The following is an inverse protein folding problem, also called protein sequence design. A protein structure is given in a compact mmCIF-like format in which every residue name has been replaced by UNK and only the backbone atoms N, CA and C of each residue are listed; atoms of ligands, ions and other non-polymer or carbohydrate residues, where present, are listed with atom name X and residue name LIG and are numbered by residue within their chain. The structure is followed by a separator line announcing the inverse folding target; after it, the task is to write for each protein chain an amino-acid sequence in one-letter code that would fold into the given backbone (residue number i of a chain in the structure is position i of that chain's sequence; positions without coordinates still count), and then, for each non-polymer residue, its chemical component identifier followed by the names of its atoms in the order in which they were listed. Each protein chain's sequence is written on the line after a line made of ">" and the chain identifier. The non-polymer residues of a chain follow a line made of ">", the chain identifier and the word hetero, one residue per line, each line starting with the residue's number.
data_IF_719375236581
#
_entry.id   IF_719375236581
#
_cell.length_a   1.000
_cell.length_b   1.000
_cell.length_c   1.000
_cell.angle_alpha   90.00
_cell.angle_beta   90.00
_cell.angle_gamma   90.00
#
_symmetry.space_group_name_H-M   'P 1'
#
loop_
_entity.id
_entity.type
_entity.pdbx_description
1 polymer ?
#
# COMPACT_ATOMS: atom_id res chain seq x y z
N UNK A 1 59.68 -12.47 -25.83
CA UNK A 1 59.17 -11.07 -25.82
C UNK A 1 58.11 -11.58 -24.76
N UNK A 2 58.22 -10.70 -23.73
CA UNK A 2 56.98 -10.75 -22.69
C UNK A 2 55.57 -10.66 -23.03
N UNK A 3 55.06 -11.16 -22.14
CA UNK A 3 53.73 -10.13 -21.61
C UNK A 3 53.15 -11.46 -20.73
N UNK A 4 53.17 -11.38 -19.65
CA UNK A 4 52.13 -11.86 -18.16
C UNK A 4 51.17 -10.99 -18.20
N UNK A 5 50.28 -11.45 -18.79
CA UNK A 5 48.99 -10.88 -17.94
C UNK A 5 48.33 -11.22 -17.03
N UNK A 6 48.53 -9.94 -16.15
CA UNK A 6 47.93 -9.88 -14.35
C UNK A 6 46.80 -9.21 -14.49
N UNK A 7 46.18 -10.03 -14.22
CA UNK A 7 44.61 -9.38 -14.10
C UNK A 7 43.55 -9.69 -13.05
N UNK A 8 44.01 -8.69 -12.29
CA UNK A 8 43.09 -8.25 -10.78
C UNK A 8 42.23 -8.12 -10.99
N UNK A 9 40.88 -8.90 -10.99
CA UNK A 9 39.57 -8.43 -10.86
C UNK A 9 39.10 -8.18 -9.60
N UNK A 10 39.09 -7.30 -8.79
CA UNK A 10 38.78 -6.81 -7.25
C UNK A 10 36.80 -7.64 -7.80
N UNK A 11 36.66 -8.37 -7.14
CA UNK A 11 35.14 -8.48 -7.15
C UNK A 11 34.32 -8.05 -5.66
N UNK A 12 34.06 -6.90 -6.01
CA UNK A 12 33.19 -5.93 -4.50
C UNK A 12 31.44 -6.94 -4.80
N UNK A 13 31.68 -7.71 -3.47
CA UNK A 13 29.66 -8.12 -3.74
C UNK A 13 29.25 -7.13 -2.74
N UNK A 14 28.49 -6.13 -3.31
CA UNK A 14 27.41 -5.34 -2.38
C UNK A 14 26.44 -6.46 -2.01
N UNK A 15 26.52 -6.30 -0.42
CA UNK A 15 25.31 -7.11 -0.04
C UNK A 15 24.36 -6.28 0.42
N UNK A 16 23.18 -7.06 -0.86
CA UNK A 16 21.84 -6.34 -0.28
C UNK A 16 21.49 -6.90 0.50
N UNK A 17 21.57 -6.00 1.84
CA UNK A 17 20.59 -6.22 3.06
C UNK A 17 19.09 -6.35 2.64
N UNK A 18 18.20 -7.29 2.52
CA UNK A 18 17.09 -7.33 1.93
C UNK A 18 15.99 -7.07 3.57
N UNK A 19 15.92 -5.95 3.65
CA UNK A 19 14.79 -5.68 4.95
C UNK A 19 13.69 -6.58 4.61
N UNK A 20 13.30 -7.63 5.57
CA UNK A 20 11.91 -7.79 6.03
C UNK A 20 11.52 -6.69 5.73
N UNK A 21 10.21 -6.41 4.76
CA UNK A 21 9.27 -5.50 5.55
C UNK A 21 8.10 -6.37 5.51
N UNK A 22 7.84 -6.36 7.23
CA UNK A 22 6.95 -6.59 8.49
C UNK A 22 5.77 -5.51 7.70
N UNK A 23 4.84 -5.81 6.79
CA UNK A 23 3.64 -5.35 6.42
C UNK A 23 2.75 -5.87 8.11
N UNK A 24 3.49 -5.38 9.27
CA UNK A 24 2.09 -5.73 10.10
C UNK A 24 1.29 -4.88 9.55
N UNK A 25 0.00 -5.44 8.91
CA UNK A 25 -1.70 -5.04 8.32
C UNK A 25 -2.02 -4.32 10.02
N UNK A 26 -1.55 -3.23 10.27
CA UNK A 26 -2.13 -2.70 11.57
C UNK A 26 -3.92 -2.56 11.94
N UNK A 27 -4.30 -3.65 12.68
CA UNK A 27 -6.11 -3.79 12.58
C UNK A 27 -6.31 -2.53 13.11
N UNK A 28 -6.49 -1.70 12.68
CA UNK A 28 -6.91 0.02 13.02
C UNK A 28 -8.17 -0.21 12.96
N UNK A 29 -9.08 0.04 14.20
CA UNK A 29 -10.48 0.21 13.94
C UNK A 29 -10.31 1.65 14.59
N UNK A 30 -11.79 1.70 14.79
CA UNK A 30 -12.05 3.52 14.77
C UNK A 30 -11.67 3.65 16.58
N UNK A 31 -11.97 2.69 17.20
CA UNK A 31 -10.98 3.11 18.61
C UNK A 31 -9.66 3.24 18.93
N UNK A 32 -9.21 3.31 17.92
CA UNK A 32 -7.48 2.97 17.85
C UNK A 32 -6.90 5.09 17.07
N UNK A 33 -7.71 5.37 16.85
CA UNK A 33 -7.71 6.81 15.89
C UNK A 33 -7.75 7.78 17.34
N UNK A 34 -7.18 8.82 16.78
CA UNK A 34 -7.33 10.24 17.32
C UNK A 34 -8.82 10.87 17.25
N UNK A 35 -9.37 10.50 15.93
CA UNK A 35 -11.15 10.63 15.88
C UNK A 35 -11.48 9.42 15.35
N UNK A 36 -12.20 8.96 16.24
CA UNK A 36 -13.42 7.77 15.64
C UNK A 36 -14.22 7.81 14.88
N UNK A 37 -15.00 9.31 15.29
CA UNK A 37 -15.97 9.53 14.38
C UNK A 37 -15.47 9.92 13.29
N UNK A 38 -14.92 10.72 12.77
CA UNK A 38 -14.07 11.15 11.39
C UNK A 38 -13.88 9.50 10.75
N UNK A 39 -13.24 8.83 11.52
CA UNK A 39 -12.96 7.73 10.58
C UNK A 39 -13.64 6.57 10.18
N UNK A 40 -14.79 6.31 11.40
CA UNK A 40 -16.38 6.09 10.82
C UNK A 40 -17.04 6.40 9.63
N UNK A 41 -16.81 7.75 9.64
CA UNK A 41 -17.75 9.05 8.29
C UNK A 41 -16.43 8.43 7.61
N UNK A 42 -15.38 8.71 7.17
CA UNK A 42 -14.77 8.74 6.04
C UNK A 42 -14.92 7.25 5.27
N UNK A 43 -14.81 6.07 6.17
CA UNK A 43 -14.76 4.44 5.95
C UNK A 43 -16.09 4.72 5.21
N UNK A 44 -17.35 4.87 5.68
CA UNK A 44 -18.40 4.90 5.52
C UNK A 44 -18.47 5.47 3.84
N UNK A 45 -18.44 6.61 3.90
CA UNK A 45 -18.13 7.21 2.33
C UNK A 45 -16.91 6.44 1.23
N UNK A 46 -16.09 6.18 1.73
CA UNK A 46 -15.15 5.35 1.16
C UNK A 46 -16.00 3.79 0.25
N UNK A 47 -16.64 3.41 1.37
CA UNK A 47 -17.94 2.24 0.98
C UNK A 47 -18.75 2.35 0.43
N UNK A 48 -19.81 3.57 0.41
CA UNK A 48 -20.64 4.22 -0.45
C UNK A 48 -20.13 4.54 -1.61
N UNK A 49 -19.21 4.99 -1.92
CA UNK A 49 -18.57 5.99 -3.64
C UNK A 49 -17.84 4.48 -3.85
N UNK A 50 -17.49 3.10 -3.45
CA UNK A 50 -17.18 1.95 -3.54
C UNK A 50 -18.20 0.77 -4.10
N UNK A 51 -19.65 1.27 -3.41
CA UNK A 51 -20.71 0.54 -3.94
C UNK A 51 -21.14 1.31 -5.42
N UNK A 52 -21.22 2.41 -5.60
CA UNK A 52 -21.37 3.23 -6.46
C UNK A 52 -20.42 2.95 -8.09
N UNK A 53 -19.07 2.96 -7.81
CA UNK A 53 -18.49 2.32 -8.84
C UNK A 53 -18.42 1.13 -9.14
N UNK A 54 -18.78 -0.26 -8.09
CA UNK A 54 -19.00 -1.32 -8.64
C UNK A 54 -20.95 -1.47 -9.60
N UNK A 55 -21.69 -0.71 -9.25
CA UNK A 55 -22.75 -0.54 -9.59
C UNK A 55 -22.59 0.25 -11.18
N UNK A 56 -21.45 0.86 -11.57
CA UNK A 56 -21.33 1.40 -12.38
C UNK A 56 -20.26 0.39 -13.49
N UNK A 57 -19.90 -0.38 -13.26
CA UNK A 57 -19.02 -1.63 -13.48
C UNK A 57 -19.65 -2.42 -14.58
N UNK A 58 -21.20 -2.37 -14.64
CA UNK A 58 -22.19 -3.54 -15.24
C UNK A 58 -21.20 -5.12 -15.77
N UNK A 59 -20.62 -5.31 -14.70
CA UNK A 59 -19.69 -6.77 -14.99
C UNK A 59 -18.67 -7.00 -15.25
N UNK A 60 -17.92 -5.48 -16.09
CA UNK A 60 -16.51 -5.41 -16.43
C UNK A 60 -15.31 -5.32 -15.46
N UNK A 61 -14.97 -6.47 -15.71
CA UNK A 61 -13.78 -7.04 -15.03
C UNK A 61 -12.68 -5.74 -14.49
N UNK A 62 -11.95 -5.38 -15.39
CA UNK A 62 -11.09 -4.17 -15.55
C UNK A 62 -11.31 -3.05 -14.57
N UNK A 63 -12.69 -2.55 -14.60
CA UNK A 63 -13.70 -1.84 -13.76
C UNK A 63 -13.62 -2.06 -12.75
N UNK A 64 -14.21 -3.38 -12.27
CA UNK A 64 -14.49 -3.28 -11.20
C UNK A 64 -12.48 -3.73 -10.20
N UNK A 65 -11.81 -4.46 -10.90
CA UNK A 65 -10.60 -4.16 -10.25
C UNK A 65 -9.95 -2.56 -10.31
N UNK A 66 -10.08 -1.60 -11.23
CA UNK A 66 -9.96 -0.22 -10.69
C UNK A 66 -11.22 0.30 -9.58
N UNK A 67 -12.62 0.05 -9.16
CA UNK A 67 -12.76 0.33 -8.21
C UNK A 67 -12.08 -0.26 -7.10
N UNK A 68 -11.72 -1.66 -6.77
CA UNK A 68 -10.86 -2.22 -5.33
C UNK A 68 -9.99 -1.30 -5.40
N UNK A 69 -9.09 -1.21 -6.31
CA UNK A 69 -7.77 -0.51 -6.12
C UNK A 69 -8.14 1.11 -5.64
N UNK A 70 -9.07 1.92 -6.00
CA UNK A 70 -9.58 3.39 -5.63
C UNK A 70 -10.01 2.84 -3.62
N UNK A 71 -10.99 2.37 -3.73
CA UNK A 71 -11.36 1.70 -2.75
C UNK A 71 -10.39 1.58 -1.34
N UNK A 72 -9.25 0.73 -1.75
CA UNK A 72 -8.02 0.49 -0.59
C UNK A 72 -7.96 1.77 -1.02
N UNK A 73 -7.22 2.54 -1.69
CA UNK A 73 -6.27 3.61 -1.12
C UNK A 73 -7.36 4.92 -0.28
N UNK A 74 -8.37 4.51 -0.69
CA UNK A 74 -9.57 5.34 0.28
C UNK A 74 -9.53 5.21 1.70
N UNK A 75 -9.44 3.72 1.98
CA UNK A 75 -9.29 3.33 3.37
C UNK A 75 -7.93 3.50 3.95
N UNK A 76 -6.86 3.57 2.92
CA UNK A 76 -5.42 3.57 3.72
C UNK A 76 -5.22 5.64 3.96
N UNK A 77 -5.97 6.19 2.98
CA UNK A 77 -6.18 8.16 3.58
C UNK A 77 -6.94 8.18 4.45
N UNK A 78 -8.17 7.57 4.28
CA UNK A 78 -8.82 7.39 5.66
C UNK A 78 -8.20 7.37 7.01
N UNK A 79 -7.42 6.16 7.20
CA UNK A 79 -6.65 6.09 8.40
C UNK A 79 -5.55 7.15 8.18
N UNK A 80 -4.91 7.15 7.71
CA UNK A 80 -3.79 8.25 7.49
C UNK A 80 -3.97 9.58 8.08
N UNK A 81 -5.63 10.25 7.68
CA UNK A 81 -5.73 11.41 8.34
C UNK A 81 -5.88 11.28 9.45
N UNK A 82 -6.77 10.47 10.03
CA UNK A 82 -7.78 10.85 11.36
C UNK A 82 -6.90 9.50 12.63
N UNK A 83 -5.76 8.32 12.05
CA UNK A 83 -5.25 7.60 12.86
C UNK A 83 -4.28 8.08 13.24
N UNK A 84 -3.44 9.61 12.70
CA UNK A 84 -2.30 9.69 13.40
C UNK A 84 -1.47 9.46 14.25
N UNK A 85 -1.87 8.72 15.20
CA UNK A 85 -1.73 8.27 16.89
C UNK A 85 -1.38 7.07 16.51
N UNK A 86 -1.54 6.53 15.55
CA UNK A 86 -1.10 5.20 15.04
C UNK A 86 0.01 4.91 14.32
#
# INVERSE_FOLDING_TARGET
>A
MASTKHTLALTLITLLTATPQVNAQANITANNCADASAYTTCNNDVSNNGTSCFNSCNGSTSCLDNCRCTIHQGYINCMASVCWNQ
#
